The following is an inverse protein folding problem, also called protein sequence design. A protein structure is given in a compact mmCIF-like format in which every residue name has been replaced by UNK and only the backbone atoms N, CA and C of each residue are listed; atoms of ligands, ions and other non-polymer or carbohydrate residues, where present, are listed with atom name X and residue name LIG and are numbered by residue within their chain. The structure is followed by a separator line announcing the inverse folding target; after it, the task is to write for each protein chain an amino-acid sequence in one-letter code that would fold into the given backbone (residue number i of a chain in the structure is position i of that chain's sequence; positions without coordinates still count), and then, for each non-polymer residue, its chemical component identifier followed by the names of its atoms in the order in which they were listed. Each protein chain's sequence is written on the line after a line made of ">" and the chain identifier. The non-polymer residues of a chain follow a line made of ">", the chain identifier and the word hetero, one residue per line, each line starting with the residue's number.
data_IF_741530027474
#
_entry.id   IF_741530027474
#
_cell.length_a   1.000
_cell.length_b   1.000
_cell.length_c   1.000
_cell.angle_alpha   90.00
_cell.angle_beta   90.00
_cell.angle_gamma   90.00
#
_symmetry.space_group_name_H-M   'P 1'
#
loop_
_entity.id
_entity.type
_entity.pdbx_description
1 polymer ?
2 non-polymer ?
3 non-polymer ?
4 non-polymer ?
5 non-polymer ?
6 water ?
#
# COMPACT_ATOMS: atom_id res chain seq x y z
N UNK A 3 5.38 3.76 30.20
CA UNK A 3 6.81 3.74 29.89
C UNK A 3 7.04 3.66 28.38
N UNK A 4 7.37 2.47 27.89
CA UNK A 4 7.74 2.26 26.50
C UNK A 4 6.79 1.25 25.86
N UNK A 5 6.28 1.58 24.68
CA UNK A 5 5.41 0.71 23.91
C UNK A 5 6.00 0.58 22.52
N UNK A 6 6.22 -0.66 22.08
CA UNK A 6 6.78 -0.89 20.76
C UNK A 6 5.78 -0.52 19.67
N UNK A 7 6.31 0.02 18.58
CA UNK A 7 5.52 0.34 17.39
C UNK A 7 6.00 -0.56 16.27
N UNK A 8 5.29 -1.65 16.05
CA UNK A 8 5.63 -2.62 15.01
C UNK A 8 5.03 -2.13 13.69
N UNK A 9 5.87 -1.52 12.85
CA UNK A 9 5.46 -1.06 11.53
C UNK A 9 5.89 -2.10 10.51
N UNK A 10 4.94 -2.68 9.80
CA UNK A 10 5.20 -3.76 8.88
C UNK A 10 4.91 -3.34 7.44
N UNK A 11 5.67 -3.92 6.51
CA UNK A 11 5.53 -3.62 5.10
C UNK A 11 6.03 -4.81 4.29
N UNK A 12 5.88 -4.70 2.97
CA UNK A 12 6.21 -5.82 2.09
C UNK A 12 7.72 -6.04 2.02
N UNK A 13 8.50 -4.98 1.92
CA UNK A 13 9.92 -5.08 1.72
C UNK A 13 10.30 -5.02 0.24
N UNK A 14 11.55 -4.62 0.00
CA UNK A 14 12.07 -4.47 -1.35
C UNK A 14 13.55 -4.88 -1.34
N UNK A 15 14.08 -5.37 -2.45
CA UNK A 15 15.50 -5.73 -2.49
C UNK A 15 16.37 -4.48 -2.35
N UNK A 16 17.34 -4.56 -1.45
CA UNK A 16 18.24 -3.44 -1.24
C UNK A 16 19.27 -3.31 -2.35
N UNK A 17 19.70 -4.44 -2.91
CA UNK A 17 20.66 -4.46 -4.00
C UNK A 17 20.11 -5.32 -5.12
N UNK A 18 20.68 -5.14 -6.31
CA UNK A 18 20.27 -5.95 -7.46
C UNK A 18 20.49 -7.44 -7.20
N UNK A 19 21.53 -7.77 -6.42
CA UNK A 19 21.80 -9.17 -6.08
C UNK A 19 20.76 -9.77 -5.15
N UNK A 20 19.87 -8.97 -4.57
CA UNK A 20 18.86 -9.46 -3.66
C UNK A 20 17.58 -9.91 -4.35
N UNK A 21 17.47 -9.68 -5.67
CA UNK A 21 16.21 -9.93 -6.36
C UNK A 21 15.84 -11.42 -6.32
N UNK A 22 16.84 -12.29 -6.47
CA UNK A 22 16.58 -13.73 -6.50
C UNK A 22 15.96 -14.20 -5.18
N UNK A 23 16.63 -13.94 -4.07
CA UNK A 23 16.11 -14.39 -2.78
C UNK A 23 14.81 -13.68 -2.42
N UNK A 24 14.66 -12.43 -2.86
CA UNK A 24 13.41 -11.70 -2.62
C UNK A 24 12.25 -12.33 -3.36
N UNK A 25 12.45 -12.66 -4.64
CA UNK A 25 11.40 -13.36 -5.39
C UNK A 25 11.13 -14.75 -4.81
N UNK A 26 12.19 -15.43 -4.35
CA UNK A 26 12.02 -16.75 -3.75
C UNK A 26 11.16 -16.68 -2.49
N UNK A 27 11.42 -15.69 -1.63
CA UNK A 27 10.63 -15.54 -0.42
C UNK A 27 9.18 -15.22 -0.77
N UNK A 28 8.96 -14.37 -1.78
CA UNK A 28 7.60 -14.06 -2.22
C UNK A 28 6.90 -15.32 -2.72
N UNK A 29 7.64 -16.18 -3.41
CA UNK A 29 7.07 -17.38 -4.02
C UNK A 29 7.03 -18.54 -3.03
N UNK A 30 6.88 -18.22 -1.74
CA UNK A 30 6.76 -19.22 -0.68
C UNK A 30 7.95 -20.18 -0.64
N UNK A 31 9.14 -19.69 -0.98
CA UNK A 31 10.34 -20.49 -0.96
C UNK A 31 10.65 -21.22 -2.24
N UNK A 32 9.72 -21.26 -3.20
CA UNK A 32 9.94 -21.91 -4.48
C UNK A 32 10.71 -20.96 -5.40
N UNK A 33 11.95 -21.31 -5.72
CA UNK A 33 12.80 -20.45 -6.52
C UNK A 33 12.19 -20.25 -7.91
N UNK A 34 12.06 -19.02 -8.38
CA UNK A 34 11.52 -18.80 -9.73
C UNK A 34 12.55 -19.15 -10.79
N UNK A 35 12.05 -19.34 -12.01
CA UNK A 35 12.91 -19.62 -13.14
C UNK A 35 13.71 -18.37 -13.52
N UNK A 36 14.73 -18.57 -14.36
CA UNK A 36 15.49 -17.44 -14.86
C UNK A 36 14.61 -16.50 -15.67
N UNK A 37 13.63 -17.04 -16.41
CA UNK A 37 12.73 -16.18 -17.18
C UNK A 37 11.92 -15.28 -16.25
N UNK A 38 11.41 -15.82 -15.14
CA UNK A 38 10.68 -14.98 -14.20
C UNK A 38 11.61 -13.98 -13.52
N UNK A 39 12.83 -14.39 -13.18
CA UNK A 39 13.80 -13.49 -12.57
C UNK A 39 14.16 -12.36 -13.53
N UNK A 40 14.30 -12.69 -14.82
CA UNK A 40 14.67 -11.68 -15.80
C UNK A 40 13.57 -10.66 -16.00
N UNK A 41 12.31 -11.10 -16.03
CA UNK A 41 11.20 -10.17 -16.20
C UNK A 41 11.10 -9.21 -15.02
N UNK A 42 11.27 -9.73 -13.80
CA UNK A 42 11.21 -8.86 -12.63
C UNK A 42 12.40 -7.90 -12.61
N UNK A 43 13.60 -8.41 -12.92
CA UNK A 43 14.78 -7.56 -12.99
C UNK A 43 14.61 -6.46 -14.04
N UNK A 44 13.97 -6.79 -15.17
CA UNK A 44 13.73 -5.78 -16.19
C UNK A 44 12.80 -4.69 -15.71
N UNK A 45 11.76 -5.06 -14.94
CA UNK A 45 10.85 -4.04 -14.40
C UNK A 45 11.57 -3.11 -13.45
N UNK A 46 12.46 -3.65 -12.60
CA UNK A 46 13.24 -2.80 -11.71
C UNK A 46 14.14 -1.86 -12.50
N UNK A 47 14.80 -2.37 -13.54
CA UNK A 47 15.63 -1.51 -14.38
C UNK A 47 14.79 -0.50 -15.14
N UNK A 48 13.55 -0.85 -15.49
CA UNK A 48 12.69 0.08 -16.20
C UNK A 48 12.31 1.29 -15.35
N UNK A 49 12.29 1.14 -14.02
CA UNK A 49 11.88 2.25 -13.17
C UNK A 49 13.13 2.95 -12.63
N UNK A 50 14.30 2.56 -13.13
CA UNK A 50 15.54 3.21 -12.78
C UNK A 50 16.56 2.33 -12.07
N UNK A 51 16.29 1.05 -11.84
CA UNK A 51 17.26 0.19 -11.22
C UNK A 51 16.74 -0.52 -9.98
N UNK A 52 16.30 0.27 -9.01
CA UNK A 52 15.75 -0.28 -7.77
C UNK A 52 14.69 0.66 -7.24
N UNK A 53 13.87 0.14 -6.33
CA UNK A 53 12.74 0.86 -5.79
C UNK A 53 13.14 1.66 -4.55
N UNK A 54 12.58 2.85 -4.35
CA UNK A 54 12.90 3.63 -3.16
C UNK A 54 12.04 3.22 -1.97
N UNK A 55 11.45 2.02 -2.04
CA UNK A 55 10.52 1.59 -1.01
C UNK A 55 11.21 1.44 0.34
N UNK A 56 12.47 0.97 0.34
CA UNK A 56 13.17 0.77 1.60
C UNK A 56 13.41 2.07 2.34
N UNK A 57 13.77 3.14 1.61
CA UNK A 57 14.03 4.41 2.26
C UNK A 57 12.73 5.10 2.67
N UNK A 58 11.68 4.96 1.85
CA UNK A 58 10.39 5.56 2.20
C UNK A 58 9.77 4.86 3.40
N UNK A 59 9.87 3.53 3.44
CA UNK A 59 9.34 2.78 4.58
C UNK A 59 10.02 3.18 5.87
N UNK A 60 11.34 3.39 5.82
CA UNK A 60 12.07 3.87 7.00
C UNK A 60 11.59 5.24 7.43
N UNK A 61 11.44 6.16 6.46
CA UNK A 61 11.00 7.51 6.79
C UNK A 61 9.57 7.51 7.34
N UNK A 62 8.72 6.62 6.84
CA UNK A 62 7.36 6.51 7.39
C UNK A 62 7.39 5.95 8.81
N UNK A 63 8.17 4.90 9.03
CA UNK A 63 8.20 4.25 10.34
C UNK A 63 8.79 5.17 11.40
N UNK A 64 9.92 5.80 11.11
CA UNK A 64 10.55 6.69 12.08
C UNK A 64 9.87 8.06 12.11
N UNK A 65 9.27 8.48 10.99
CA UNK A 65 8.47 9.68 11.02
C UNK A 65 7.22 9.51 11.89
N UNK A 66 6.65 8.31 11.89
CA UNK A 66 5.52 8.03 12.76
C UNK A 66 5.94 8.03 14.23
N UNK A 67 7.13 7.48 14.52
CA UNK A 67 7.62 7.45 15.90
C UNK A 67 7.83 8.87 16.44
N UNK A 68 8.45 9.74 15.65
CA UNK A 68 8.61 11.13 16.08
C UNK A 68 7.28 11.85 16.18
N UNK A 69 6.36 11.56 15.24
CA UNK A 69 5.05 12.21 15.28
C UNK A 69 4.27 11.81 16.54
N UNK A 70 4.35 10.54 16.93
CA UNK A 70 3.65 10.10 18.13
C UNK A 70 4.30 10.66 19.39
N UNK A 71 5.63 10.66 19.45
CA UNK A 71 6.33 11.07 20.66
C UNK A 71 6.32 12.57 20.89
N UNK A 72 6.15 13.37 19.83
CA UNK A 72 6.12 14.82 19.98
C UNK A 72 4.72 15.34 20.28
N UNK A 73 3.69 14.52 20.14
CA UNK A 73 2.31 14.96 20.31
C UNK A 73 1.75 14.68 21.69
N UNK A 74 2.45 13.91 22.52
CA UNK A 74 1.94 13.56 23.84
C UNK A 74 3.10 13.11 24.71
N UNK A 75 2.84 13.00 26.00
CA UNK A 75 3.81 12.53 26.98
C UNK A 75 3.18 11.50 27.91
N UNK A 76 2.27 10.69 27.38
CA UNK A 76 1.69 9.59 28.14
C UNK A 76 2.50 8.30 28.00
N UNK A 77 3.14 8.11 26.86
CA UNK A 77 3.86 6.87 26.58
C UNK A 77 4.93 7.17 25.54
N UNK A 78 6.08 6.52 25.67
CA UNK A 78 7.13 6.61 24.68
C UNK A 78 6.97 5.48 23.67
N UNK A 79 6.87 5.83 22.39
CA UNK A 79 6.78 4.85 21.32
C UNK A 79 8.17 4.58 20.74
N UNK A 80 8.44 3.31 20.45
CA UNK A 80 9.69 2.89 19.83
C UNK A 80 9.35 2.07 18.59
N UNK A 81 9.73 2.57 17.43
CA UNK A 81 9.35 1.93 16.17
C UNK A 81 10.32 0.81 15.82
N UNK A 82 9.77 -0.33 15.43
CA UNK A 82 10.53 -1.46 14.91
C UNK A 82 9.96 -1.84 13.56
N UNK A 83 10.82 -1.90 12.55
CA UNK A 83 10.41 -2.22 11.19
C UNK A 83 10.44 -3.74 11.00
N UNK A 84 9.33 -4.29 10.54
CA UNK A 84 9.25 -5.70 10.24
C UNK A 84 8.74 -5.97 8.84
N UNK A 85 9.61 -6.47 7.96
CA UNK A 85 9.25 -6.64 6.57
C UNK A 85 8.76 -8.05 6.30
N UNK A 86 7.97 -8.19 5.23
CA UNK A 86 7.32 -9.46 4.96
C UNK A 86 8.24 -10.43 4.21
N UNK A 87 9.06 -9.94 3.28
CA UNK A 87 9.78 -10.81 2.37
C UNK A 87 11.27 -10.53 2.30
N UNK A 88 11.83 -9.72 3.21
CA UNK A 88 13.27 -9.49 3.26
C UNK A 88 13.60 -8.98 4.65
N UNK A 89 14.88 -9.02 5.01
CA UNK A 89 15.28 -8.58 6.34
C UNK A 89 15.31 -7.05 6.41
N UNK A 90 14.97 -6.48 7.57
CA UNK A 90 14.53 -7.15 8.81
C UNK A 90 13.12 -7.73 8.68
N UNK A 91 12.98 -9.03 8.86
CA UNK A 91 11.69 -9.69 8.74
C UNK A 91 10.78 -9.31 9.91
N UNK A 92 9.51 -9.67 9.76
CA UNK A 92 8.55 -9.51 10.86
C UNK A 92 9.08 -10.18 12.12
N UNK A 93 9.66 -11.38 11.97
CA UNK A 93 10.16 -12.12 13.11
C UNK A 93 11.40 -11.47 13.70
N UNK A 94 12.19 -10.77 12.89
CA UNK A 94 13.35 -10.06 13.43
C UNK A 94 12.92 -8.86 14.26
N UNK A 95 11.86 -8.18 13.85
CA UNK A 95 11.37 -7.03 14.60
C UNK A 95 10.83 -7.46 15.97
N UNK A 96 10.05 -8.53 16.01
CA UNK A 96 9.52 -9.04 17.27
C UNK A 96 10.65 -9.55 18.15
N UNK A 97 11.68 -10.15 17.55
CA UNK A 97 12.86 -10.56 18.31
C UNK A 97 13.55 -9.36 18.93
N UNK A 98 13.70 -8.28 18.16
CA UNK A 98 14.35 -7.08 18.69
C UNK A 98 13.52 -6.44 19.80
N UNK A 99 12.19 -6.50 19.70
CA UNK A 99 11.34 -5.93 20.74
C UNK A 99 11.47 -6.72 22.04
N UNK A 100 11.39 -8.05 21.96
CA UNK A 100 11.53 -8.87 23.15
C UNK A 100 12.92 -8.72 23.77
N UNK A 101 13.96 -8.64 22.95
CA UNK A 101 15.31 -8.45 23.46
C UNK A 101 15.45 -7.09 24.13
N UNK A 102 14.83 -6.06 23.56
CA UNK A 102 14.90 -4.72 24.14
C UNK A 102 14.05 -4.57 25.39
N UNK A 103 13.33 -5.60 25.81
CA UNK A 103 12.49 -5.54 26.99
C UNK A 103 11.09 -5.00 26.75
N UNK A 104 10.69 -4.80 25.50
CA UNK A 104 9.35 -4.31 25.22
C UNK A 104 8.33 -5.35 25.65
N UNK A 105 7.38 -4.93 26.49
CA UNK A 105 6.35 -5.82 27.00
C UNK A 105 5.02 -5.66 26.28
N UNK A 106 4.76 -4.51 25.67
CA UNK A 106 3.52 -4.23 24.97
C UNK A 106 3.84 -3.52 23.66
N UNK A 107 3.19 -3.95 22.59
CA UNK A 107 3.43 -3.37 21.28
C UNK A 107 2.10 -3.13 20.56
N UNK A 108 2.11 -2.16 19.66
CA UNK A 108 1.01 -1.91 18.73
C UNK A 108 1.56 -2.10 17.33
N UNK A 109 0.91 -2.95 16.54
CA UNK A 109 1.34 -3.24 15.19
C UNK A 109 0.42 -2.55 14.19
N UNK A 110 1.01 -2.11 13.08
CA UNK A 110 0.27 -1.48 12.00
C UNK A 110 0.93 -1.87 10.68
N UNK A 111 0.12 -2.15 9.67
CA UNK A 111 0.61 -2.50 8.34
C UNK A 111 0.54 -1.25 7.46
N UNK A 112 1.56 -1.04 6.64
CA UNK A 112 1.59 0.11 5.75
C UNK A 112 0.73 -0.14 4.52
N UNK A 113 -0.53 -0.50 4.76
CA UNK A 113 -1.56 -0.70 3.76
C UNK A 113 -2.91 -0.57 4.46
N UNK A 114 -3.73 0.40 4.05
CA UNK A 114 -4.92 0.76 4.86
C UNK A 114 -6.02 -0.29 4.86
N UNK A 115 -5.97 -1.27 3.97
CA UNK A 115 -7.05 -2.24 3.83
C UNK A 115 -6.61 -3.62 4.32
N UNK A 116 -7.58 -4.37 4.84
CA UNK A 116 -7.33 -5.69 5.40
C UNK A 116 -7.67 -6.77 4.37
N UNK A 117 -6.92 -7.86 4.43
CA UNK A 117 -7.25 -9.05 3.65
C UNK A 117 -6.60 -10.26 4.29
N UNK A 118 -7.15 -11.43 3.98
CA UNK A 118 -6.57 -12.67 4.47
C UNK A 118 -5.17 -12.90 3.91
N UNK A 119 -4.90 -12.42 2.69
CA UNK A 119 -3.60 -12.61 2.08
C UNK A 119 -2.59 -11.56 2.49
N UNK A 120 -3.04 -10.39 2.99
CA UNK A 120 -2.14 -9.30 3.27
C UNK A 120 -2.05 -9.11 4.78
N UNK A 121 -2.91 -8.29 5.39
CA UNK A 121 -2.74 -7.92 6.79
C UNK A 121 -2.80 -9.15 7.70
N UNK A 122 -3.69 -10.09 7.39
CA UNK A 122 -3.83 -11.27 8.22
C UNK A 122 -2.52 -12.07 8.28
N UNK A 123 -1.79 -12.11 7.16
CA UNK A 123 -0.49 -12.78 7.16
C UNK A 123 0.53 -12.01 7.98
N UNK A 124 0.52 -10.68 7.89
CA UNK A 124 1.39 -9.86 8.73
C UNK A 124 1.13 -10.15 10.20
N UNK A 125 -0.14 -10.12 10.62
CA UNK A 125 -0.47 -10.29 12.02
C UNK A 125 -0.21 -11.72 12.48
N UNK A 126 -0.47 -12.70 11.61
CA UNK A 126 -0.27 -14.10 12.00
C UNK A 126 1.20 -14.37 12.32
N UNK A 127 2.10 -13.95 11.43
CA UNK A 127 3.53 -14.16 11.67
C UNK A 127 4.02 -13.37 12.88
N UNK A 128 3.44 -12.20 13.13
CA UNK A 128 3.87 -11.40 14.28
C UNK A 128 3.37 -12.01 15.58
N UNK A 129 2.11 -12.44 15.64
CA UNK A 129 1.56 -13.02 16.86
C UNK A 129 2.25 -14.34 17.20
N UNK A 130 2.54 -15.16 16.18
CA UNK A 130 3.18 -16.44 16.44
C UNK A 130 4.66 -16.28 16.82
N UNK A 131 5.31 -15.24 16.30
CA UNK A 131 6.69 -14.98 16.70
C UNK A 131 6.76 -14.57 18.17
N UNK A 132 5.84 -13.71 18.61
CA UNK A 132 5.81 -13.31 20.01
C UNK A 132 5.41 -14.47 20.91
N UNK A 133 4.58 -15.39 20.42
CA UNK A 133 4.18 -16.54 21.23
C UNK A 133 5.36 -17.47 21.48
N UNK A 134 6.19 -17.70 20.46
CA UNK A 134 7.36 -18.56 20.64
C UNK A 134 8.40 -17.91 21.54
N UNK A 135 8.41 -16.58 21.60
CA UNK A 135 9.41 -15.86 22.40
C UNK A 135 8.90 -15.51 23.79
N UNK A 136 7.58 -15.50 24.00
CA UNK A 136 7.00 -15.10 25.26
C UNK A 136 6.54 -13.66 25.32
N UNK A 137 6.94 -12.84 24.35
CA UNK A 137 6.55 -11.46 24.30
C UNK A 137 7.12 -10.75 23.08
N UNK A 138 6.69 -9.51 22.83
CA UNK A 138 5.71 -8.72 23.59
C UNK A 138 4.26 -9.01 23.21
N UNK A 139 3.32 -8.50 23.98
CA UNK A 139 1.91 -8.62 23.62
C UNK A 139 1.61 -7.66 22.47
N UNK A 140 1.24 -8.23 21.31
CA UNK A 140 1.02 -7.44 20.10
C UNK A 140 -0.47 -7.17 19.97
N UNK A 141 -0.83 -5.89 19.96
CA UNK A 141 -2.18 -5.44 19.69
C UNK A 141 -2.22 -4.95 18.24
N UNK A 142 -2.89 -5.71 17.38
CA UNK A 142 -2.81 -5.49 15.95
C UNK A 142 -3.90 -4.55 15.47
N UNK A 143 -3.51 -3.62 14.60
CA UNK A 143 -4.46 -2.81 13.83
C UNK A 143 -4.68 -3.52 12.50
N UNK A 144 -5.93 -3.85 12.20
CA UNK A 144 -6.26 -4.60 10.99
C UNK A 144 -6.40 -3.71 9.76
N UNK A 145 -7.04 -2.55 9.91
CA UNK A 145 -7.21 -1.63 8.79
C UNK A 145 -7.42 -0.24 9.35
N UNK A 146 -7.25 0.76 8.47
CA UNK A 146 -7.43 2.15 8.90
C UNK A 146 -7.84 3.05 7.75
N UNK A 147 -8.38 2.50 6.66
CA UNK A 147 -8.83 3.30 5.52
C UNK A 147 -9.99 4.22 5.90
N UNK A 148 -10.74 3.89 6.96
CA UNK A 148 -11.86 4.72 7.37
C UNK A 148 -11.43 5.97 8.12
N UNK A 149 -10.15 6.14 8.40
CA UNK A 149 -9.67 7.35 9.04
C UNK A 149 -9.99 8.55 8.17
N UNK A 150 -10.70 9.56 8.69
CA UNK A 150 -11.08 10.70 7.83
C UNK A 150 -9.89 11.45 7.25
N UNK A 151 -8.81 11.58 8.02
CA UNK A 151 -7.62 12.25 7.50
C UNK A 151 -7.03 11.50 6.31
N UNK A 152 -7.13 10.16 6.31
CA UNK A 152 -6.67 9.38 5.18
C UNK A 152 -7.52 9.66 3.94
N UNK A 153 -8.84 9.65 4.10
CA UNK A 153 -9.74 9.94 2.98
C UNK A 153 -9.51 11.35 2.47
N UNK A 154 -9.32 12.30 3.39
CA UNK A 154 -9.14 13.70 2.99
C UNK A 154 -7.78 13.92 2.33
N UNK A 155 -6.75 13.21 2.78
CA UNK A 155 -5.44 13.32 2.15
C UNK A 155 -5.50 12.95 0.68
N UNK A 156 -6.23 11.89 0.34
CA UNK A 156 -6.33 11.47 -1.06
C UNK A 156 -7.20 12.42 -1.86
N UNK A 157 -8.29 12.92 -1.25
CA UNK A 157 -9.14 13.87 -1.95
C UNK A 157 -8.38 15.16 -2.28
N UNK A 158 -7.58 15.65 -1.34
CA UNK A 158 -6.80 16.85 -1.59
C UNK A 158 -5.82 16.66 -2.74
N UNK A 159 -5.16 15.50 -2.81
CA UNK A 159 -4.23 15.23 -3.89
C UNK A 159 -4.94 15.15 -5.24
N UNK A 160 -6.13 14.57 -5.27
CA UNK A 160 -6.89 14.49 -6.52
C UNK A 160 -7.39 15.86 -6.93
N UNK A 161 -7.91 16.64 -5.97
CA UNK A 161 -8.41 17.98 -6.29
C UNK A 161 -7.27 18.88 -6.77
N UNK A 162 -6.09 18.77 -6.16
CA UNK A 162 -4.93 19.52 -6.62
C UNK A 162 -4.60 19.21 -8.07
N UNK A 163 -4.73 17.94 -8.48
CA UNK A 163 -4.46 17.57 -9.86
C UNK A 163 -5.59 18.03 -10.78
N UNK A 164 -6.84 17.84 -10.36
CA UNK A 164 -7.98 18.18 -11.22
C UNK A 164 -8.00 19.66 -11.57
N UNK A 165 -7.47 20.52 -10.70
CA UNK A 165 -7.49 21.95 -10.98
C UNK A 165 -6.50 22.36 -12.07
N UNK A 166 -5.57 21.48 -12.44
CA UNK A 166 -4.72 21.73 -13.60
C UNK A 166 -5.41 21.31 -14.91
N UNK A 167 -6.49 20.56 -14.82
CA UNK A 167 -7.27 20.13 -15.99
C UNK A 167 -8.20 21.27 -16.39
N UNK A 168 -8.32 21.60 -17.68
CA UNK A 168 -9.25 22.64 -18.09
C UNK A 168 -10.69 22.30 -17.69
N UNK A 169 -11.46 23.35 -17.41
CA UNK A 169 -12.84 23.14 -16.94
C UNK A 169 -13.68 22.43 -18.00
N UNK A 170 -13.52 22.81 -19.27
CA UNK A 170 -14.27 22.18 -20.34
C UNK A 170 -13.86 20.72 -20.58
N UNK A 171 -12.84 20.22 -19.88
CA UNK A 171 -12.44 18.83 -19.96
C UNK A 171 -12.60 18.07 -18.65
N UNK A 172 -12.98 18.76 -17.57
CA UNK A 172 -13.22 18.07 -16.31
C UNK A 172 -14.39 17.09 -16.40
N UNK A 173 -15.38 17.41 -17.22
CA UNK A 173 -16.50 16.50 -17.42
C UNK A 173 -16.08 15.20 -18.09
N UNK A 174 -14.95 15.21 -18.81
CA UNK A 174 -14.41 14.02 -19.43
C UNK A 174 -13.24 13.45 -18.66
N UNK A 175 -13.21 13.67 -17.34
CA UNK A 175 -12.15 13.20 -16.47
C UNK A 175 -12.71 12.11 -15.55
N UNK A 176 -11.97 11.01 -15.41
CA UNK A 176 -12.38 9.90 -14.58
C UNK A 176 -11.26 9.56 -13.61
N UNK A 177 -11.65 9.13 -12.41
CA UNK A 177 -10.71 8.79 -11.35
C UNK A 177 -10.70 7.27 -11.18
N UNK A 178 -9.53 6.67 -11.37
CA UNK A 178 -9.37 5.22 -11.24
C UNK A 178 -8.76 4.93 -9.88
N UNK A 179 -9.58 4.38 -8.98
CA UNK A 179 -9.13 3.96 -7.66
C UNK A 179 -8.80 2.48 -7.72
N UNK A 180 -7.62 2.11 -7.22
CA UNK A 180 -7.15 0.73 -7.37
C UNK A 180 -6.37 0.30 -6.14
N UNK A 181 -6.03 -0.99 -6.12
CA UNK A 181 -5.12 -1.56 -5.15
C UNK A 181 -4.57 -2.85 -5.73
N UNK A 182 -3.69 -3.50 -4.97
CA UNK A 182 -3.10 -4.75 -5.43
C UNK A 182 -4.19 -5.82 -5.54
N UNK A 183 -4.27 -6.44 -6.71
CA UNK A 183 -5.24 -7.50 -6.93
C UNK A 183 -4.94 -8.70 -6.04
N UNK A 184 -5.95 -9.53 -5.85
CA UNK A 184 -5.84 -10.78 -5.10
C UNK A 184 -6.62 -11.85 -5.84
N UNK A 185 -6.36 -13.13 -5.55
CA UNK A 185 -7.18 -14.19 -6.15
C UNK A 185 -8.65 -13.95 -5.87
N UNK A 186 -9.47 -14.14 -6.90
CA UNK A 186 -10.90 -13.85 -6.81
C UNK A 186 -11.60 -14.71 -5.78
N UNK A 187 -11.01 -15.86 -5.40
CA UNK A 187 -11.66 -16.78 -4.47
C UNK A 187 -11.97 -16.14 -3.13
N UNK A 188 -11.30 -15.04 -2.77
CA UNK A 188 -11.57 -14.38 -1.51
C UNK A 188 -12.97 -13.78 -1.47
N UNK A 189 -13.58 -13.50 -2.62
CA UNK A 189 -14.94 -12.99 -2.64
C UNK A 189 -15.95 -14.08 -2.32
N UNK A 190 -15.58 -15.35 -2.48
CA UNK A 190 -16.49 -16.44 -2.13
C UNK A 190 -16.68 -16.59 -0.63
N UNK A 191 -15.76 -16.05 0.17
CA UNK A 191 -15.82 -16.15 1.62
C UNK A 191 -16.02 -14.78 2.27
N UNK A 192 -16.46 -13.79 1.50
CA UNK A 192 -16.79 -12.44 2.00
C UNK A 192 -15.58 -11.79 2.67
N UNK A 193 -14.41 -11.95 2.06
CA UNK A 193 -13.24 -11.21 2.50
C UNK A 193 -13.54 -9.71 2.40
N UNK A 194 -13.19 -8.92 3.42
CA UNK A 194 -13.54 -7.49 3.39
C UNK A 194 -12.77 -6.68 2.38
N UNK A 195 -11.68 -7.21 1.84
CA UNK A 195 -10.78 -6.46 0.94
C UNK A 195 -11.50 -5.76 -0.20
N UNK A 196 -12.30 -6.43 -1.05
CA UNK A 196 -12.93 -5.70 -2.15
C UNK A 196 -13.95 -4.69 -1.68
N UNK A 197 -14.73 -5.01 -0.64
CA UNK A 197 -15.70 -4.07 -0.12
C UNK A 197 -15.03 -2.87 0.53
N UNK A 198 -13.91 -3.09 1.22
CA UNK A 198 -13.18 -1.98 1.83
C UNK A 198 -12.68 -1.00 0.79
N UNK A 199 -12.24 -1.50 -0.36
CA UNK A 199 -11.73 -0.60 -1.39
C UNK A 199 -12.86 0.11 -2.12
N UNK A 200 -14.00 -0.54 -2.31
CA UNK A 200 -15.16 0.17 -2.85
C UNK A 200 -15.58 1.29 -1.93
N UNK A 201 -15.58 1.04 -0.61
CA UNK A 201 -15.88 2.10 0.34
C UNK A 201 -14.89 3.24 0.24
N UNK A 202 -13.60 2.92 0.11
CA UNK A 202 -12.58 3.97 0.00
C UNK A 202 -12.82 4.83 -1.23
N UNK A 203 -13.12 4.21 -2.37
CA UNK A 203 -13.41 4.96 -3.58
C UNK A 203 -14.67 5.80 -3.42
N UNK A 204 -15.71 5.23 -2.79
CA UNK A 204 -16.93 5.98 -2.55
C UNK A 204 -16.67 7.19 -1.65
N UNK A 205 -15.90 7.01 -0.59
CA UNK A 205 -15.62 8.11 0.34
C UNK A 205 -14.81 9.21 -0.35
N UNK A 206 -13.81 8.83 -1.15
CA UNK A 206 -12.99 9.82 -1.82
C UNK A 206 -13.79 10.54 -2.90
N UNK A 207 -14.63 9.81 -3.63
CA UNK A 207 -15.38 10.39 -4.74
C UNK A 207 -16.30 11.52 -4.28
N UNK A 208 -16.90 11.36 -3.09
CA UNK A 208 -17.82 12.38 -2.61
C UNK A 208 -17.09 13.62 -2.10
N UNK A 209 -15.76 13.67 -2.18
CA UNK A 209 -14.99 14.83 -1.72
C UNK A 209 -14.11 15.43 -2.81
N UNK A 210 -14.21 14.96 -4.04
CA UNK A 210 -13.41 15.48 -5.14
C UNK A 210 -14.33 16.11 -6.18
N UNK A 211 -13.75 16.99 -7.01
CA UNK A 211 -14.49 17.64 -8.09
C UNK A 211 -14.53 16.80 -9.37
N UNK A 212 -13.84 15.66 -9.39
CA UNK A 212 -13.86 14.77 -10.55
C UNK A 212 -15.25 14.14 -10.62
N UNK A 213 -15.95 14.28 -11.75
CA UNK A 213 -17.34 13.79 -11.84
C UNK A 213 -17.47 12.28 -12.06
N UNK A 214 -16.39 11.59 -12.46
CA UNK A 214 -16.47 10.18 -12.80
C UNK A 214 -15.41 9.40 -12.04
N UNK A 215 -15.74 8.16 -11.69
CA UNK A 215 -14.77 7.30 -11.01
C UNK A 215 -15.10 5.84 -11.26
N UNK A 216 -14.08 4.99 -11.10
CA UNK A 216 -14.22 3.56 -11.28
C UNK A 216 -13.18 2.85 -10.42
N UNK A 217 -13.54 1.66 -9.96
CA UNK A 217 -12.66 0.86 -9.10
C UNK A 217 -12.00 -0.23 -9.93
N UNK A 218 -10.68 -0.37 -9.78
CA UNK A 218 -9.93 -1.37 -10.51
C UNK A 218 -8.90 -2.04 -9.62
N UNK A 219 -8.17 -2.98 -10.21
CA UNK A 219 -7.13 -3.71 -9.50
C UNK A 219 -5.90 -3.80 -10.40
N UNK A 220 -4.75 -4.11 -9.80
CA UNK A 220 -3.51 -4.13 -10.55
C UNK A 220 -2.54 -5.15 -9.95
N UNK A 221 -1.48 -5.42 -10.71
CA UNK A 221 -0.35 -6.24 -10.26
C UNK A 221 -0.77 -7.67 -9.95
N UNK A 222 -1.74 -8.20 -10.68
CA UNK A 222 -2.16 -9.58 -10.46
C UNK A 222 -1.00 -10.52 -10.74
N UNK A 223 -1.00 -11.65 -10.02
CA UNK A 223 0.15 -12.52 -9.98
C UNK A 223 0.23 -13.48 -11.16
N UNK A 224 1.31 -14.26 -11.16
CA UNK A 224 1.56 -15.26 -12.19
C UNK A 224 1.07 -16.61 -11.68
N UNK A 225 -0.24 -16.79 -11.73
CA UNK A 225 -0.87 -18.04 -11.30
C UNK A 225 -1.81 -18.57 -12.37
N UNK A 226 -2.55 -19.63 -12.06
CA UNK A 226 -3.54 -20.18 -12.95
C UNK A 226 -4.97 -19.98 -12.51
N UNK A 227 -5.22 -19.15 -11.51
CA UNK A 227 -6.54 -18.88 -10.98
C UNK A 227 -7.00 -17.48 -11.38
N UNK A 228 -8.31 -17.23 -11.39
CA UNK A 228 -8.77 -15.86 -11.65
C UNK A 228 -8.45 -14.93 -10.49
N UNK A 229 -8.12 -13.69 -10.83
CA UNK A 229 -7.81 -12.66 -9.84
C UNK A 229 -8.87 -11.56 -9.89
N UNK A 230 -8.88 -10.73 -8.85
CA UNK A 230 -9.85 -9.65 -8.77
C UNK A 230 -9.71 -8.71 -9.96
N UNK A 231 -10.79 -8.54 -10.71
CA UNK A 231 -10.82 -7.62 -11.82
C UNK A 231 -11.81 -6.50 -11.58
N UNK A 232 -11.85 -5.53 -12.50
CA UNK A 232 -11.06 -5.45 -13.74
C UNK A 232 -9.66 -4.88 -13.51
N UNK A 233 -8.69 -5.30 -14.31
CA UNK A 233 -7.36 -4.72 -14.25
C UNK A 233 -7.39 -3.28 -14.76
N UNK A 234 -6.56 -2.42 -14.13
CA UNK A 234 -6.57 -1.00 -14.43
C UNK A 234 -6.27 -0.74 -15.90
N UNK A 235 -5.43 -1.57 -16.53
CA UNK A 235 -5.20 -1.42 -17.96
C UNK A 235 -6.45 -1.76 -18.75
N UNK A 236 -7.07 -2.90 -18.45
CA UNK A 236 -8.28 -3.30 -19.16
C UNK A 236 -9.42 -2.33 -18.88
N UNK A 237 -9.51 -1.83 -17.63
CA UNK A 237 -10.56 -0.87 -17.29
C UNK A 237 -10.37 0.43 -18.08
N UNK A 238 -9.13 0.86 -18.26
CA UNK A 238 -8.88 2.09 -19.01
C UNK A 238 -9.34 1.95 -20.46
N UNK A 239 -9.11 0.79 -21.08
CA UNK A 239 -9.57 0.57 -22.44
C UNK A 239 -11.09 0.59 -22.51
N UNK A 240 -11.75 -0.12 -21.59
CA UNK A 240 -13.21 -0.19 -21.61
C UNK A 240 -13.83 1.17 -21.37
N UNK A 241 -13.26 1.96 -20.46
CA UNK A 241 -13.83 3.26 -20.15
C UNK A 241 -13.66 4.25 -21.29
N UNK A 242 -12.53 4.16 -22.02
CA UNK A 242 -12.36 5.03 -23.18
C UNK A 242 -13.26 4.60 -24.33
N UNK A 243 -13.40 3.30 -24.54
CA UNK A 243 -14.27 2.82 -25.60
C UNK A 243 -15.73 3.18 -25.38
N UNK A 244 -16.15 3.29 -24.12
CA UNK A 244 -17.55 3.58 -23.82
C UNK A 244 -17.81 5.06 -23.61
N UNK A 245 -16.86 5.78 -22.99
CA UNK A 245 -17.09 7.17 -22.61
C UNK A 245 -16.12 8.16 -23.24
N UNK A 246 -15.03 7.70 -23.85
CA UNK A 246 -14.07 8.58 -24.53
C UNK A 246 -13.52 9.64 -23.57
N UNK A 247 -13.08 9.17 -22.39
CA UNK A 247 -12.55 10.07 -21.39
C UNK A 247 -11.23 10.69 -21.87
N UNK A 248 -11.04 11.98 -21.55
CA UNK A 248 -9.85 12.70 -21.96
C UNK A 248 -8.75 12.71 -20.91
N UNK A 249 -9.08 12.45 -19.65
CA UNK A 249 -8.10 12.47 -18.57
C UNK A 249 -8.36 11.28 -17.66
N UNK A 250 -7.30 10.54 -17.34
CA UNK A 250 -7.37 9.43 -16.40
C UNK A 250 -6.49 9.74 -15.20
N UNK A 251 -7.10 9.79 -14.02
CA UNK A 251 -6.38 10.02 -12.77
C UNK A 251 -6.34 8.72 -12.00
N UNK A 252 -5.14 8.19 -11.79
CA UNK A 252 -4.95 6.92 -11.11
C UNK A 252 -4.49 7.18 -9.68
N UNK A 253 -5.27 6.69 -8.71
CA UNK A 253 -4.89 6.72 -7.30
C UNK A 253 -4.92 5.30 -6.76
N UNK A 254 -3.81 4.59 -6.78
CA UNK A 254 -3.76 3.26 -6.16
C UNK A 254 -3.73 3.39 -4.64
N UNK A 255 -4.89 3.66 -4.06
CA UNK A 255 -4.98 3.95 -2.62
C UNK A 255 -4.62 2.74 -1.76
N UNK A 256 -4.55 1.54 -2.34
CA UNK A 256 -4.10 0.38 -1.59
C UNK A 256 -2.64 0.44 -1.21
N UNK A 257 -1.87 1.30 -1.86
CA UNK A 257 -0.46 1.51 -1.58
C UNK A 257 -0.25 2.87 -0.93
N UNK A 258 0.88 3.00 -0.22
CA UNK A 258 1.19 4.22 0.51
C UNK A 258 2.52 4.83 0.09
N UNK A 259 3.18 4.26 -0.93
CA UNK A 259 4.48 4.75 -1.32
C UNK A 259 4.69 4.50 -2.81
N UNK A 260 5.66 5.22 -3.37
CA UNK A 260 6.06 5.05 -4.77
C UNK A 260 7.03 3.88 -4.85
N UNK A 261 6.53 2.72 -5.25
CA UNK A 261 7.35 1.52 -5.36
C UNK A 261 7.14 0.93 -6.76
N UNK A 262 7.57 -0.31 -6.94
CA UNK A 262 7.53 -0.94 -8.26
C UNK A 262 6.11 -1.07 -8.78
N UNK A 263 5.16 -1.42 -7.90
CA UNK A 263 3.78 -1.60 -8.32
C UNK A 263 3.08 -0.29 -8.65
N UNK A 264 3.74 0.85 -8.40
CA UNK A 264 3.24 2.15 -8.83
C UNK A 264 4.10 2.72 -9.96
N UNK A 265 5.42 2.70 -9.79
CA UNK A 265 6.32 3.25 -10.78
C UNK A 265 6.28 2.49 -12.10
N UNK A 266 5.91 1.21 -12.08
CA UNK A 266 5.81 0.43 -13.30
C UNK A 266 4.37 0.11 -13.68
N UNK A 267 3.60 -0.50 -12.78
CA UNK A 267 2.26 -0.93 -13.14
C UNK A 267 1.34 0.25 -13.43
N UNK A 268 1.61 1.42 -12.85
CA UNK A 268 0.85 2.63 -13.15
C UNK A 268 1.62 3.55 -14.11
N UNK A 269 2.79 4.02 -13.70
CA UNK A 269 3.47 5.08 -14.44
C UNK A 269 3.98 4.61 -15.80
N UNK A 270 4.03 3.31 -16.05
CA UNK A 270 4.39 2.80 -17.37
C UNK A 270 3.23 2.07 -18.03
N UNK A 271 2.69 1.02 -17.39
CA UNK A 271 1.70 0.18 -18.04
C UNK A 271 0.40 0.95 -18.30
N UNK A 272 -0.05 1.74 -17.33
CA UNK A 272 -1.27 2.52 -17.53
C UNK A 272 -1.04 3.67 -18.50
N UNK A 273 0.15 4.30 -18.43
CA UNK A 273 0.44 5.39 -19.37
C UNK A 273 0.51 4.88 -20.80
N UNK A 274 0.94 3.64 -21.01
CA UNK A 274 0.94 3.06 -22.35
C UNK A 274 -0.48 3.01 -22.90
N UNK A 275 -1.45 2.66 -22.06
CA UNK A 275 -2.83 2.56 -22.51
C UNK A 275 -3.38 3.95 -22.84
N UNK A 276 -3.16 4.92 -21.96
CA UNK A 276 -3.65 6.27 -22.23
C UNK A 276 -2.98 6.86 -23.48
N UNK A 277 -1.69 6.60 -23.65
CA UNK A 277 -1.01 7.02 -24.88
C UNK A 277 -1.65 6.36 -26.10
N UNK A 278 -2.08 5.11 -25.96
CA UNK A 278 -2.67 4.39 -27.08
C UNK A 278 -4.01 5.00 -27.48
N UNK A 279 -4.91 5.21 -26.51
CA UNK A 279 -6.20 5.80 -26.80
C UNK A 279 -6.14 7.30 -26.99
N UNK A 280 -5.01 7.92 -26.70
CA UNK A 280 -4.86 9.35 -26.88
C UNK A 280 -5.33 10.22 -25.74
N UNK A 281 -5.42 9.68 -24.53
CA UNK A 281 -5.85 10.42 -23.36
C UNK A 281 -4.65 10.82 -22.51
N UNK A 282 -4.88 11.78 -21.61
CA UNK A 282 -3.83 12.25 -20.73
C UNK A 282 -3.72 11.36 -19.51
N UNK A 283 -2.50 11.23 -18.99
CA UNK A 283 -2.21 10.40 -17.84
C UNK A 283 -1.95 11.28 -16.62
N UNK A 284 -2.57 10.92 -15.49
CA UNK A 284 -2.36 11.62 -14.23
C UNK A 284 -2.23 10.61 -13.11
N UNK A 285 -1.19 10.76 -12.28
CA UNK A 285 -0.98 9.92 -11.11
C UNK A 285 -0.49 10.79 -9.97
N UNK A 286 -1.39 11.22 -9.09
CA UNK A 286 -1.00 12.12 -7.99
C UNK A 286 0.06 11.51 -7.11
N UNK A 287 0.86 12.32 -6.43
CA UNK A 287 1.95 11.78 -5.60
C UNK A 287 1.43 10.79 -4.55
N UNK A 288 2.20 9.73 -4.35
CA UNK A 288 1.90 8.77 -3.31
C UNK A 288 2.09 9.42 -1.93
N UNK A 289 1.46 8.86 -0.89
CA UNK A 289 1.61 9.46 0.44
C UNK A 289 3.06 9.60 0.88
N UNK A 290 3.87 8.54 0.71
CA UNK A 290 5.30 8.54 1.08
C UNK A 290 5.40 8.94 2.55
N UNK A 291 6.30 9.84 2.92
CA UNK A 291 6.45 10.30 4.29
C UNK A 291 6.03 11.76 4.43
N UNK A 292 4.99 12.16 3.69
CA UNK A 292 4.49 13.52 3.81
C UNK A 292 3.97 13.77 5.22
N UNK A 293 4.12 15.00 5.73
CA UNK A 293 3.60 15.29 7.08
C UNK A 293 2.11 15.00 7.23
N UNK A 294 1.32 15.26 6.19
CA UNK A 294 -0.10 14.95 6.25
C UNK A 294 -0.33 13.45 6.46
N UNK A 295 0.46 12.61 5.79
CA UNK A 295 0.30 11.17 5.96
C UNK A 295 0.82 10.69 7.30
N UNK A 296 1.93 11.27 7.76
CA UNK A 296 2.40 10.96 9.11
C UNK A 296 1.36 11.33 10.15
N UNK A 297 0.60 12.40 9.90
CA UNK A 297 -0.51 12.77 10.78
C UNK A 297 -1.64 11.76 10.70
N UNK A 298 -1.85 11.15 9.52
CA UNK A 298 -2.83 10.08 9.39
C UNK A 298 -2.47 8.90 10.28
N UNK A 299 -1.22 8.43 10.17
CA UNK A 299 -0.79 7.28 10.94
C UNK A 299 -0.71 7.62 12.42
N UNK A 300 -0.28 8.83 12.75
CA UNK A 300 -0.24 9.24 14.16
C UNK A 300 -1.62 9.16 14.79
N UNK A 301 -2.65 9.65 14.08
CA UNK A 301 -4.01 9.58 14.61
C UNK A 301 -4.47 8.14 14.74
N UNK A 302 -4.11 7.28 13.78
CA UNK A 302 -4.55 5.89 13.80
C UNK A 302 -3.94 5.15 14.98
N UNK A 303 -2.62 5.30 15.18
CA UNK A 303 -1.95 4.57 16.25
C UNK A 303 -2.40 5.09 17.61
N UNK A 304 -2.51 6.41 17.75
CA UNK A 304 -2.97 6.96 19.03
C UNK A 304 -4.39 6.53 19.34
N UNK A 305 -5.24 6.42 18.32
CA UNK A 305 -6.60 5.95 18.54
C UNK A 305 -6.60 4.50 19.01
N UNK A 306 -5.62 3.70 18.58
CA UNK A 306 -5.55 2.31 19.02
C UNK A 306 -5.05 2.21 20.46
N UNK A 307 -4.04 3.02 20.81
CA UNK A 307 -3.51 2.97 22.17
C UNK A 307 -4.55 3.43 23.18
N UNK A 308 -5.31 4.47 22.85
CA UNK A 308 -6.34 4.95 23.76
C UNK A 308 -7.41 3.90 24.01
N UNK A 309 -7.68 3.05 23.01
CA UNK A 309 -8.75 2.07 23.12
C UNK A 309 -8.35 0.83 23.92
N UNK A 310 -7.06 0.61 24.14
CA UNK A 310 -6.62 -0.51 24.94
C UNK A 310 -6.20 -0.05 26.34
X LIG B 1 5.85 -4.79 -3.41
X LIG B 1 0.55 -11.52 -4.23
X LIG B 1 1.54 -11.93 -5.08
X LIG B 1 2.48 -10.82 -5.16
X LIG B 1 0.90 -10.16 -3.83
X LIG B 1 3.63 -10.84 -5.91
X LIG B 1 0.17 -6.01 -1.52
X LIG B 1 -0.50 -7.22 -1.74
X LIG B 1 0.36 -8.08 -2.52
X LIG B 1 1.46 -6.13 -2.17
X LIG B 1 2.48 -5.17 -2.21
X LIG B 1 4.78 -4.27 -2.74
X LIG B 1 0.11 -9.37 -2.99
X LIG B 1 1.66 -13.25 -5.77
X LIG B 1 2.47 -14.26 -4.99
X LIG B 1 2.59 -15.59 -5.69
X LIG B 1 -1.87 -7.58 -1.26
X LIG B 1 7.54 -3.50 -4.78
X LIG B 1 8.96 -2.97 -4.79
X LIG B 1 -0.34 -4.83 -0.75
X LIG B 1 -0.16 -4.93 0.77
X LIG B 1 1.27 -4.89 1.26
X LIG B 1 3.71 -5.27 -2.85
X LIG B 1 6.22 -10.98 -7.71
X LIG B 1 5.86 -10.71 -9.17
X LIG B 1 4.38 -10.47 -9.46
X LIG B 1 7.84 -8.33 -7.06
X LIG B 1 7.23 -4.22 -3.48
X LIG B 1 -0.65 -12.31 -3.78
X LIG B 1 4.71 -2.98 -1.97
X LIG B 1 5.37 -6.00 -4.04
X LIG B 1 5.83 -9.89 -6.74
X LIG B 1 6.53 -8.74 -6.47
X LIG B 1 5.79 -8.00 -5.49
X LIG B 1 4.64 -9.87 -5.95
X LIG B 1 6.12 -6.77 -4.91
X LIG B 1 4.10 -6.30 -3.66
X LIG B 1 4.66 -8.71 -5.22
X LIG B 1 2.08 -9.77 -4.38
X LIG B 1 1.53 -7.37 -2.76
X LIG B 1 2.04 -15.72 -6.80
X LIG B 1 3.24 -16.49 -5.12
X LIG B 1 9.90 -3.79 -4.64
X LIG B 1 9.12 -1.75 -4.93
X LIG B 1 1.72 -5.90 1.86
X LIG B 1 1.94 -3.86 1.06
X LIG B 1 3.79 -11.31 -10.18
X LIG B 1 3.84 -9.44 -8.98
X LIG C 1 14.02 -2.68 13.78
X LIG C 1 13.46 -1.66 12.97
X LIG C 1 14.16 -3.94 12.99
X LIG C 1 14.74 -4.95 13.79
X LIG D 1 16.21 10.39 17.36
X LIG D 1 15.77 9.10 17.73
X LIG D 1 17.11 10.95 18.43
X LIG D 1 17.49 12.26 18.08
X LIG E 1 3.30 -8.23 -3.85
X LIG F 1 2.04 -7.31 -14.06
X LIG G 1 2.78 -12.17 -0.36
#
# INVERSE_FOLDING_TARGET
>A
MTKKVGLLVMAYGTPYKDEDIERYYTDIRHGHKPSEEMIADLRGRYHAIGGLSPLAKITEAQAYGLEKALNDSQDEVEFKAYIGLKHIEPFIEDAVEAMHKDGIEEAISIVLAPHYSSFSVEAYNKRAKEAADKLGGPRINAINDWYKQPKFIQMWADRINETAKQIPADELLDTVLIVSAHSLPEKIKQHNDPYPNQLQETADFIFEKVVVPHYALGWQSEGKTGEPWLGPDVQDLTRELYGREKYKHFIYTPVGFVAEHLEVLYDNDYECKVVTDEVGAAYHRPPMPNSDPEFLEVLRTVVWEKYSNL
>B hetero
1 HT9 C1 C10 C11 C12 C13 C14 C15 C16 C17 C18 C19 C2 C20 C21 C22 C23 C24 C25 C26 C27 C28 C29 C3 C30 C31 C32 C33 C34 C35 C36 C4 C5 C6 C7 C8 C9 N1 N2 N3 N4 O1 O2 O3 O4 O5 O6 O7 O8
>C hetero
1 EDO C1 O1 C2 O2
>D hetero
1 EDO C1 O1 C2 O2
>E hetero
1 FE FE
>F hetero
1 FE FE
>G hetero
1 CL CL
#
